data_IF_537261970723
#
_entry.id   IF_537261970723
#
_cell.length_a   1.000
_cell.length_b   1.000
_cell.length_c   1.000
_cell.angle_alpha   90.00
_cell.angle_beta   90.00
_cell.angle_gamma   90.00
#
_symmetry.space_group_name_H-M   'P 1'
#
loop_
_entity.id
_entity.type
_entity.pdbx_description
1 polymer ?
#
# COMPACT_ATOMS: atom_id res chain seq x y z
N UNK A 1 -7.77 -4.31 26.39
CA UNK A 1 -7.73 -5.28 25.46
C UNK A 1 -8.87 -6.75 25.56
N UNK A 2 -9.09 -7.04 23.86
CA UNK A 2 -10.69 -7.50 24.25
C UNK A 2 -10.58 -9.00 24.13
N UNK A 3 -11.00 -10.07 25.00
CA UNK A 3 -10.42 -11.24 24.21
C UNK A 3 -11.80 -11.69 23.63
N UNK A 4 -11.46 -12.79 22.32
CA UNK A 4 -12.16 -12.76 21.27
C UNK A 4 -11.86 -14.71 21.36
N UNK A 5 -13.42 -15.79 21.83
CA UNK A 5 -12.66 -16.48 21.45
C UNK A 5 -13.35 -17.40 20.79
N UNK A 6 -12.68 -17.72 19.60
CA UNK A 6 -12.75 -18.28 18.23
C UNK A 6 -13.03 -20.10 18.63
N UNK A 7 -13.27 -20.36 17.89
CA UNK A 7 -13.09 -22.14 17.34
C UNK A 7 -12.70 -21.86 16.12
N UNK A 8 -11.27 -22.52 15.90
CA UNK A 8 -10.31 -22.79 14.94
C UNK A 8 -10.32 -23.90 14.02
N UNK A 9 -10.97 -23.83 13.19
CA UNK A 9 -10.68 -25.38 12.28
C UNK A 9 -9.66 -25.98 12.78
N UNK A 10 -9.77 -27.55 13.12
CA UNK A 10 -8.95 -28.54 12.74
C UNK A 10 -7.96 -28.23 11.72
N UNK A 11 -8.09 -28.16 10.54
CA UNK A 11 -7.43 -27.77 9.29
C UNK A 11 -5.86 -26.60 9.98
N UNK A 12 -6.63 -25.87 10.64
CA UNK A 12 -5.90 -24.71 10.48
C UNK A 12 -4.84 -24.68 11.84
N UNK A 13 -5.69 -25.25 12.89
CA UNK A 13 -5.21 -25.91 14.44
C UNK A 13 -3.52 -26.75 13.71
N UNK A 14 -4.07 -27.52 13.31
CA UNK A 14 -2.81 -28.45 12.65
C UNK A 14 -2.18 -27.55 11.56
N UNK A 15 -1.62 -26.80 11.14
CA UNK A 15 -0.85 -26.15 10.25
C UNK A 15 -0.41 -24.72 11.01
N UNK A 16 -0.92 -24.69 12.19
CA UNK A 16 -0.58 -23.73 13.31
C UNK A 16 0.27 -24.06 14.04
N UNK A 17 -0.11 -25.54 14.49
CA UNK A 17 0.97 -26.29 14.89
C UNK A 17 1.99 -26.68 14.32
N UNK A 18 2.20 -27.52 13.22
CA UNK A 18 3.26 -27.37 11.89
C UNK A 18 4.47 -26.17 12.10
N UNK A 19 3.60 -25.07 11.88
CA UNK A 19 4.57 -23.67 12.24
C UNK A 19 5.30 -23.44 13.48
N UNK A 20 4.50 -23.37 14.45
CA UNK A 20 5.11 -23.15 15.28
C UNK A 20 6.42 -24.42 15.84
N UNK A 21 5.99 -25.72 15.55
CA UNK A 21 7.23 -26.90 15.60
C UNK A 21 8.17 -26.44 14.66
N UNK A 22 8.18 -25.76 13.71
CA UNK A 22 9.20 -25.45 12.59
C UNK A 22 10.07 -24.30 12.53
N UNK A 23 9.87 -23.58 14.06
CA UNK A 23 10.39 -22.25 14.20
C UNK A 23 11.31 -22.85 15.85
N UNK A 24 12.33 -22.48 15.31
CA UNK A 24 13.44 -22.61 16.56
C UNK A 24 12.82 -21.59 18.11
N UNK A 25 12.28 -20.68 17.52
CA UNK A 25 12.06 -19.83 18.60
C UNK A 25 10.75 -19.99 18.89
N UNK A 26 10.43 -20.84 19.72
CA UNK A 26 8.62 -20.88 19.94
C UNK A 26 8.19 -19.53 20.30
N UNK A 27 7.83 -19.20 19.86
CA UNK A 27 6.75 -17.86 19.80
C UNK A 27 5.10 -17.75 20.32
N UNK A 28 4.85 -17.58 21.45
CA UNK A 28 3.30 -17.65 21.92
C UNK A 28 2.63 -17.92 20.56
N UNK A 29 1.75 -18.80 20.65
CA UNK A 29 0.96 -19.07 19.68
C UNK A 29 -0.45 -17.61 19.65
N UNK A 30 -0.72 -16.96 19.89
CA UNK A 30 -1.29 -16.08 20.72
C UNK A 30 -0.62 -14.90 19.46
N UNK A 31 0.96 -14.91 19.85
CA UNK A 31 1.28 -13.59 19.29
C UNK A 31 1.45 -13.73 17.55
N UNK A 32 1.42 -15.15 17.10
CA UNK A 32 1.19 -15.63 15.71
C UNK A 32 -0.14 -15.62 15.30
N UNK A 33 -0.66 -15.44 15.89
CA UNK A 33 -2.21 -15.02 15.43
C UNK A 33 -2.28 -13.80 15.56
N UNK A 34 -1.99 -12.91 16.54
CA UNK A 34 -2.28 -11.88 16.44
C UNK A 34 -1.78 -10.67 15.11
N UNK A 35 -0.49 -11.55 14.97
CA UNK A 35 0.48 -10.76 13.49
C UNK A 35 -0.03 -11.29 12.14
N UNK A 36 -0.79 -12.09 12.19
CA UNK A 36 -1.34 -12.66 11.28
C UNK A 36 -2.48 -12.18 11.06
N UNK A 37 -3.44 -12.23 11.79
CA UNK A 37 -4.46 -10.78 12.08
C UNK A 37 -4.22 -9.40 11.57
N UNK A 38 -3.14 -8.83 12.42
CA UNK A 38 -2.33 -7.76 11.30
C UNK A 38 -2.38 -7.79 10.10
N UNK A 39 -1.90 -9.01 9.75
CA UNK A 39 -1.32 -8.88 8.07
C UNK A 39 -2.13 -8.83 7.48
N UNK A 40 -3.43 -9.71 7.74
CA UNK A 40 -5.00 -10.02 6.64
C UNK A 40 -5.23 -8.39 6.57
N UNK A 41 -5.57 -8.13 8.08
CA UNK A 41 -6.18 -6.61 8.23
C UNK A 41 -5.53 -5.34 7.50
N UNK A 42 -3.97 -5.91 7.28
CA UNK A 42 -3.13 -4.90 6.64
C UNK A 42 -3.32 -4.65 5.32
N UNK A 43 -3.31 -6.00 4.43
CA UNK A 43 -3.13 -6.22 3.13
C UNK A 43 -4.88 -5.69 2.12
N UNK A 44 -6.10 -5.65 3.78
CA UNK A 44 -7.16 -5.28 3.29
C UNK A 44 -7.26 -3.60 3.37
N UNK A 45 -6.42 -3.02 4.21
CA UNK A 45 -6.59 -1.53 4.11
C UNK A 45 -7.64 -1.16 5.59
N UNK A 46 -7.63 -2.38 6.15
CA UNK A 46 -8.40 -1.68 7.36
C UNK A 46 -7.44 -1.50 8.86
N UNK A 47 -6.04 -1.81 8.31
CA UNK A 47 -4.79 -1.12 9.18
C UNK A 47 -4.52 0.13 8.35
N UNK A 48 -4.17 1.34 9.13
CA UNK A 48 -3.36 2.21 8.74
C UNK A 48 -2.11 1.82 8.48
N UNK A 49 -1.72 2.27 7.00
CA UNK A 49 -0.31 1.89 6.82
C UNK A 49 1.01 2.34 7.75
N UNK A 50 1.72 1.35 8.33
CA UNK A 50 2.62 1.29 9.21
C UNK A 50 3.47 2.77 9.25
N UNK A 51 3.81 3.19 7.41
CA UNK A 51 4.56 4.20 7.37
C UNK A 51 3.76 5.27 5.92
N UNK A 52 3.48 6.38 6.33
CA UNK A 52 2.60 7.05 5.59
C UNK A 52 3.39 7.29 4.08
N UNK A 53 3.02 7.07 2.96
CA UNK A 53 3.98 7.52 2.45
C UNK A 53 4.03 8.57 1.97
N UNK A 54 4.88 9.61 2.58
CA UNK A 54 5.41 10.93 2.46
C UNK A 54 5.77 11.39 0.75
N UNK A 55 4.82 11.83 0.05
CA UNK A 55 5.35 12.81 -0.70
C UNK A 55 5.47 13.55 -0.84
N UNK A 56 7.13 13.99 -0.72
CA UNK A 56 7.78 15.26 -0.56
C UNK A 56 7.77 15.85 -1.83
N UNK A 57 7.27 16.64 -2.33
CA UNK A 57 7.04 17.37 -3.70
C UNK A 57 8.70 17.78 -4.03
N UNK A 58 9.61 17.46 -4.99
CA UNK A 58 10.52 18.08 -5.42
C UNK A 58 10.29 19.43 -6.42
N UNK A 59 11.01 20.49 -6.02
CA UNK A 59 10.77 21.55 -6.15
C UNK A 59 11.09 21.82 -7.84
N UNK A 60 11.92 20.86 -8.35
CA UNK A 60 12.35 20.97 -9.73
C UNK A 60 11.95 19.17 -10.23
N UNK A 61 11.19 19.48 -11.29
CA UNK A 61 10.93 18.66 -12.41
C UNK A 61 9.63 18.04 -11.40
N UNK A 62 8.56 18.22 -10.77
CA UNK A 62 7.55 18.66 -10.13
C UNK A 62 6.28 19.18 -11.35
N UNK A 63 5.62 18.47 -12.25
CA UNK A 63 4.44 19.12 -12.67
C UNK A 63 3.80 20.34 -11.93
N UNK A 64 3.41 21.35 -12.67
CA UNK A 64 2.44 22.46 -12.40
C UNK A 64 1.20 21.43 -11.60
N UNK A 65 1.07 22.48 -10.32
CA UNK A 65 0.38 22.47 -9.69
C UNK A 65 -1.47 21.85 -10.20
N UNK A 66 -1.22 22.50 -10.89
CA UNK A 66 -2.76 22.61 -12.01
C UNK A 66 -2.87 21.21 -13.11
N UNK A 67 -1.75 20.81 -13.22
CA UNK A 67 -1.46 19.76 -14.30
C UNK A 67 -2.79 18.92 -13.98
N UNK A 68 -2.90 18.17 -12.77
CA UNK A 68 -3.69 17.25 -12.31
C UNK A 68 -5.31 16.96 -12.42
N UNK A 69 -5.56 19.03 -12.55
CA UNK A 69 -6.36 19.38 -12.61
C UNK A 69 -7.40 19.42 -14.05
N UNK A 70 -6.52 20.33 -14.95
CA UNK A 70 -6.41 20.47 -16.17
C UNK A 70 -6.08 19.77 -17.23
N UNK A 71 -5.85 18.67 -17.04
CA UNK A 71 -4.71 17.49 -17.56
C UNK A 71 -5.16 17.84 -19.21
N UNK A 72 -6.73 17.24 -19.57
CA UNK A 72 -7.09 17.84 -20.95
C UNK A 72 -7.06 18.79 -21.72
N UNK A 73 -6.57 19.99 -21.26
CA UNK A 73 -6.35 21.37 -21.62
C UNK A 73 -4.88 21.90 -21.66
N UNK A 74 -4.22 21.12 -20.89
CA UNK A 74 -2.57 21.26 -20.79
C UNK A 74 -1.96 20.31 -21.92
N UNK A 75 -3.14 19.08 -22.20
CA UNK A 75 -2.22 18.09 -23.19
C UNK A 75 -3.04 19.05 -24.81
N UNK A 76 -4.37 19.39 -24.73
CA UNK A 76 -4.34 20.04 -25.81
C UNK A 76 -3.42 20.96 -25.96
N UNK A 77 -2.75 22.21 -25.37
CA UNK A 77 -1.65 23.31 -25.69
C UNK A 77 -0.85 22.49 -25.74
N UNK A 78 -0.43 21.61 -25.18
CA UNK A 78 1.16 20.97 -25.70
C UNK A 78 0.99 20.25 -27.45
N UNK A 79 0.08 19.89 -27.59
CA UNK A 79 -0.09 19.23 -29.15
C UNK A 79 -0.49 20.49 -29.81
N UNK A 80 -0.66 21.56 -29.43
CA UNK A 80 -0.76 22.66 -30.53
C UNK A 80 0.24 22.92 -30.76
N UNK A 81 1.27 23.51 -29.77
CA UNK A 81 3.05 23.89 -29.73
C UNK A 81 3.45 23.00 -30.20
N UNK A 82 3.70 22.11 -30.33
CA UNK A 82 4.87 21.36 -31.07
C UNK A 82 3.84 21.10 -32.76
N UNK A 83 2.74 21.18 -32.97
CA UNK A 83 2.14 21.26 -33.66
C UNK A 83 2.47 22.50 -34.94
N UNK A 84 2.61 23.31 -34.34
CA UNK A 84 3.39 24.73 -35.44
C UNK A 84 4.56 24.40 -35.80
N UNK A 85 4.99 24.75 -37.06
CA UNK A 85 6.59 25.07 -37.48
C UNK A 85 7.27 25.83 -36.87
N UNK A 86 8.90 25.65 -36.61
CA UNK A 86 9.90 26.44 -36.03
C UNK A 86 9.43 27.79 -36.80
N UNK A 87 8.81 28.82 -36.29
CA UNK A 87 9.15 30.00 -37.09
C UNK A 87 10.87 30.44 -37.54
N UNK A 88 10.81 29.95 -39.08
CA UNK A 88 11.82 30.37 -39.75
C UNK A 88 11.80 32.19 -39.54
N UNK A 89 12.78 33.12 -39.58
CA UNK A 89 12.75 34.30 -39.42
C UNK A 89 13.07 34.66 -40.90
#
# INVERSE_FOLDING_TARGET
>A
MQALNITLPDTLANALNSYINDQENVLPANDIIENAIMEFLGQRGYLPPKKPINFTSVNKGSGFLDTSVNHDQILAEQIYSQSLPPNTP
#
